data_IF_483498983578
#
_entry.id   IF_483498983578
#
_cell.length_a   1.000
_cell.length_b   1.000
_cell.length_c   1.000
_cell.angle_alpha   90.00
_cell.angle_beta   90.00
_cell.angle_gamma   90.00
#
_symmetry.space_group_name_H-M   'P 1'
#
loop_
_entity.id
_entity.type
_entity.pdbx_description
1 polymer ?
#
# COMPACT_ATOMS: atom_id res chain seq x y z
N UNK A 1 -0.30 -4.55 -5.20
CA UNK A 1 -1.46 -4.61 -4.19
C UNK A 1 -2.53 -3.68 -4.87
N UNK A 2 -3.86 -3.72 -3.56
CA UNK A 2 -5.00 -3.30 -3.91
C UNK A 2 -4.98 -1.93 -4.09
N UNK A 3 -3.77 -0.99 -3.88
CA UNK A 3 -4.28 0.55 -4.11
C UNK A 3 -3.72 0.68 -5.43
N UNK A 4 -2.27 -0.23 -5.83
CA UNK A 4 -1.94 -0.24 -7.63
C UNK A 4 -2.64 -0.25 -8.44
N UNK A 5 -3.87 -1.43 -8.07
CA UNK A 5 -5.05 -1.88 -8.83
C UNK A 5 -5.94 -0.37 -8.99
N UNK A 6 -6.26 -0.11 -7.89
CA UNK A 6 -7.27 1.45 -7.94
C UNK A 6 -6.42 2.66 -8.60
N UNK A 7 -5.00 2.53 -8.58
CA UNK A 7 -4.42 4.11 -8.98
C UNK A 7 -4.47 3.97 -10.91
N UNK A 8 -4.33 2.72 -11.02
CA UNK A 8 -4.15 1.87 -12.61
C UNK A 8 -5.56 2.09 -13.17
N UNK A 9 -6.69 1.88 -12.35
CA UNK A 9 -7.91 2.36 -12.40
C UNK A 9 -8.24 3.46 -12.65
N UNK A 10 -7.93 4.05 -12.14
CA UNK A 10 -8.31 5.79 -11.61
C UNK A 10 -7.59 6.58 -12.80
N UNK A 11 -6.68 5.97 -13.61
CA UNK A 11 -6.06 6.64 -14.48
C UNK A 11 -6.87 6.33 -16.02
N UNK A 12 -7.47 5.34 -16.17
CA UNK A 12 -7.97 4.71 -17.14
C UNK A 12 -9.68 5.09 -17.16
N UNK A 13 -9.71 5.29 -15.80
CA UNK A 13 -11.64 5.76 -15.65
C UNK A 13 -11.93 6.88 -16.16
N UNK A 14 -13.18 6.79 -17.71
CA UNK A 14 -13.95 7.53 -17.86
C UNK A 14 -15.10 8.19 -16.47
N UNK A 15 -15.03 7.19 -15.80
CA UNK A 15 -15.67 7.86 -14.24
C UNK A 15 -15.32 9.21 -13.51
N UNK A 16 -13.83 8.97 -13.66
CA UNK A 16 -13.21 10.09 -12.88
C UNK A 16 -13.37 11.57 -13.53
N UNK A 17 -14.08 11.47 -14.52
CA UNK A 17 -13.63 12.94 -15.14
C UNK A 17 -15.45 13.60 -14.79
N UNK A 18 -16.25 12.37 -15.01
CA UNK A 18 -17.82 12.63 -14.80
C UNK A 18 -17.98 13.03 -13.19
N UNK A 19 -17.57 12.40 -12.20
CA UNK A 19 -17.62 12.03 -10.66
C UNK A 19 -16.80 13.60 -10.15
N UNK A 20 -15.38 13.61 -11.05
CA UNK A 20 -14.82 15.43 -10.13
C UNK A 20 -15.91 16.31 -11.05
N UNK A 21 -16.38 16.38 -11.70
CA UNK A 21 -17.23 17.47 -12.16
C UNK A 21 -18.76 17.65 -11.35
N UNK A 22 -18.73 16.92 -10.62
CA UNK A 22 -19.92 16.88 -9.15
C UNK A 22 -19.32 16.90 -7.95
N UNK A 23 -18.06 17.03 -8.25
CA UNK A 23 -16.94 17.41 -6.88
C UNK A 23 -16.93 15.77 -5.85
N UNK A 24 -17.50 15.18 -6.21
CA UNK A 24 -17.50 13.46 -6.01
C UNK A 24 -16.16 12.52 -6.12
N UNK A 25 -15.32 13.20 -6.36
CA UNK A 25 -14.00 12.57 -7.01
C UNK A 25 -13.16 11.40 -5.96
N UNK A 26 -13.32 11.98 -4.02
CA UNK A 26 -13.43 11.15 -3.41
C UNK A 26 -14.15 9.91 -3.49
N UNK A 27 -15.91 9.47 -3.75
CA UNK A 27 -16.92 8.45 -3.98
C UNK A 27 -16.37 7.77 -4.75
N UNK A 28 -15.10 8.60 -6.34
CA UNK A 28 -15.06 7.33 -7.20
C UNK A 28 -13.20 6.42 -6.49
N UNK A 29 -12.65 7.18 -5.64
CA UNK A 29 -11.77 6.21 -5.16
C UNK A 29 -12.65 5.52 -4.26
N UNK A 30 -13.61 5.62 -3.27
CA UNK A 30 -14.02 4.33 -2.71
C UNK A 30 -14.40 3.30 -3.37
N UNK A 31 -15.61 3.85 -4.20
CA UNK A 31 -15.95 2.97 -5.17
C UNK A 31 -14.97 1.96 -6.21
N UNK A 32 -14.14 2.44 -6.73
CA UNK A 32 -12.59 1.73 -7.34
C UNK A 32 -12.46 1.03 -6.14
N UNK A 33 -12.31 1.29 -5.21
CA UNK A 33 -11.63 0.35 -3.77
C UNK A 33 -12.06 -0.56 -3.64
N UNK A 34 -13.44 -0.21 -3.50
CA UNK A 34 -14.57 -1.39 -3.43
C UNK A 34 -14.42 -2.80 -4.71
N UNK A 35 -14.58 -2.43 -5.55
CA UNK A 35 -14.65 -2.83 -7.06
C UNK A 35 -13.67 -3.55 -7.14
N UNK A 36 -12.21 -2.97 -6.81
CA UNK A 36 -10.64 -3.69 -6.72
C UNK A 36 -10.59 -4.99 -5.70
N UNK A 37 -11.22 -4.48 -4.37
CA UNK A 37 -10.75 -5.28 -3.06
C UNK A 37 -11.55 -6.52 -3.47
N UNK A 38 -12.91 -6.56 -4.15
CA UNK A 38 -13.46 -7.73 -4.41
C UNK A 38 -13.21 -9.00 -5.56
N UNK A 39 -12.90 -7.72 -6.68
CA UNK A 39 -12.14 -8.27 -8.51
C UNK A 39 -10.87 -8.75 -8.08
N UNK A 40 -9.84 -8.40 -7.04
CA UNK A 40 -8.51 -8.59 -7.33
C UNK A 40 -8.07 -10.30 -6.85
N UNK A 41 -7.04 -11.00 -7.15
CA UNK A 41 -6.31 -12.15 -6.95
C UNK A 41 -5.55 -11.86 -6.23
N UNK A 42 -5.43 -12.27 -5.03
CA UNK A 42 -4.61 -12.27 -3.68
C UNK A 42 -3.05 -13.27 -4.43
N UNK A 43 -1.78 -12.46 -3.53
CA UNK A 43 -0.65 -13.26 -3.85
C UNK A 43 -0.09 -13.56 -2.99
N UNK A 44 0.54 -14.83 -3.08
CA UNK A 44 1.77 -14.74 -1.63
C UNK A 44 3.00 -13.66 -1.72
N UNK A 45 3.08 -13.58 -0.65
CA UNK A 45 4.21 -12.45 -0.85
C UNK A 45 5.59 -13.58 0.51
N UNK A 46 7.06 -12.87 0.37
CA UNK A 46 7.76 -13.23 1.08
C UNK A 46 8.73 -11.77 1.16
N UNK A 47 8.88 -11.26 2.70
CA UNK A 47 9.28 -10.39 2.75
C UNK A 47 10.58 -10.35 3.27
N UNK A 48 11.57 -9.83 2.51
CA UNK A 48 13.08 -9.91 3.78
C UNK A 48 13.42 -8.53 4.16
N UNK A 49 14.03 -8.12 5.24
CA UNK A 49 14.70 -7.14 5.86
C UNK A 49 16.06 -7.26 5.54
N UNK A 50 16.35 -6.26 4.66
CA UNK A 50 17.88 -6.29 4.41
C UNK A 50 19.08 -6.36 5.82
N UNK A 51 18.40 -5.70 6.70
CA UNK A 51 19.41 -5.33 7.83
C UNK A 51 19.77 -6.69 9.12
N UNK A 52 18.66 -7.19 9.15
CA UNK A 52 18.87 -8.49 10.36
C UNK A 52 18.06 -9.81 9.73
N UNK A 53 18.16 -9.96 8.08
CA UNK A 53 17.48 -11.32 7.45
C UNK A 53 16.34 -11.63 8.01
N UNK A 54 15.74 -10.89 9.05
CA UNK A 54 14.51 -11.53 9.25
C UNK A 54 13.70 -11.64 7.81
N UNK A 55 12.37 -12.90 7.97
CA UNK A 55 11.73 -13.27 6.62
C UNK A 55 10.34 -13.41 7.29
N UNK A 56 9.67 -12.95 6.47
CA UNK A 56 7.91 -12.59 6.93
C UNK A 56 6.95 -13.12 5.75
N UNK A 57 6.06 -14.21 6.20
CA UNK A 57 5.21 -14.58 5.00
C UNK A 57 4.15 -14.15 4.79
N UNK A 58 3.57 -13.61 3.75
CA UNK A 58 2.23 -12.98 3.69
C UNK A 58 1.41 -13.85 2.91
N UNK A 59 0.64 -14.89 3.43
CA UNK A 59 -0.51 -14.89 2.64
C UNK A 59 -1.47 -14.70 2.45
N UNK A 60 -2.14 -14.51 0.97
CA UNK A 60 -2.87 -14.29 0.71
C UNK A 60 -2.91 -12.48 0.62
N UNK A 61 -2.20 -12.34 0.24
CA UNK A 61 -1.59 -10.08 0.23
C UNK A 61 -2.59 -9.43 -0.49
N UNK A 62 -3.30 -8.66 0.22
CA UNK A 62 -4.01 -7.82 -0.26
C UNK A 62 -3.51 -6.80 -0.90
N UNK A 63 -2.51 -5.54 0.03
CA UNK A 63 -1.82 -5.02 -0.35
C UNK A 63 -0.47 -4.73 0.23
N UNK A 64 0.53 -4.33 -0.59
CA UNK A 64 1.95 -4.01 0.82
C UNK A 64 2.75 -2.76 0.15
N UNK A 65 2.85 -1.69 1.25
CA UNK A 65 3.10 -0.50 0.64
C UNK A 65 4.24 -0.02 1.42
N UNK A 66 5.74 0.15 1.17
CA UNK A 66 6.61 0.62 1.31
C UNK A 66 6.56 2.44 1.64
N UNK A 67 6.41 2.85 2.47
CA UNK A 67 6.12 3.93 3.32
C UNK A 67 7.70 5.04 3.81
N UNK A 68 7.89 5.86 3.55
CA UNK A 68 8.70 6.81 4.53
C UNK A 68 7.97 8.09 4.84
N UNK A 69 6.66 8.16 4.83
CA UNK A 69 5.51 9.14 5.12
C UNK A 69 4.17 8.76 6.29
N UNK A 70 3.97 9.13 6.74
CA UNK A 70 2.32 8.16 7.72
C UNK A 70 1.51 7.54 6.46
N UNK A 71 1.05 8.78 6.06
CA UNK A 71 -0.30 9.01 4.82
C UNK A 71 0.39 8.56 3.49
N UNK A 72 -0.66 8.16 2.76
CA UNK A 72 -0.67 8.19 1.11
C UNK A 72 -1.45 8.74 0.64
N UNK A 73 -1.61 9.16 -0.57
CA UNK A 73 -2.19 10.21 -1.64
C UNK A 73 -3.39 10.11 -0.62
N UNK A 74 -4.06 11.31 -0.59
CA UNK A 74 -5.50 11.50 -0.20
C UNK A 74 -5.21 11.32 1.51
N UNK A 75 -4.28 11.35 2.38
CA UNK A 75 -4.44 11.09 3.49
C UNK A 75 -4.54 10.16 3.98
N UNK A 76 -4.81 9.27 3.79
CA UNK A 76 -4.82 8.22 4.22
C UNK A 76 -3.55 7.45 4.98
N UNK A 77 -3.75 7.41 6.48
CA UNK A 77 -2.63 7.16 7.10
C UNK A 77 -2.14 5.39 7.28
N UNK A 78 -1.69 4.63 6.21
CA UNK A 78 -0.89 3.51 6.03
C UNK A 78 0.07 3.01 6.72
N UNK A 79 0.74 3.85 7.37
CA UNK A 79 1.70 3.41 8.09
C UNK A 79 1.88 4.57 8.79
N UNK A 80 1.10 5.08 9.99
CA UNK A 80 1.26 5.38 11.22
C UNK A 80 2.25 6.49 12.15
N UNK A 81 3.19 5.19 11.78
CA UNK A 81 4.64 5.46 12.53
C UNK A 81 5.68 5.68 11.64
N UNK A 82 5.35 5.69 10.46
CA UNK A 82 6.52 5.88 9.59
C UNK A 82 7.08 7.35 9.73
N UNK A 83 8.35 7.46 9.84
CA UNK A 83 9.26 8.61 9.97
C UNK A 83 9.94 9.08 8.55
N UNK A 84 10.38 10.05 8.07
CA UNK A 84 10.94 10.35 6.95
C UNK A 84 12.42 10.95 7.47
N UNK A 85 12.57 10.82 8.81
CA UNK A 85 13.58 11.14 9.21
C UNK A 85 14.82 10.36 10.04
N UNK A 86 14.82 8.59 10.54
CA UNK A 86 15.17 8.06 10.80
C UNK A 86 15.76 6.85 10.02
N UNK A 87 15.95 6.86 8.52
CA UNK A 87 16.43 6.26 8.20
C UNK A 87 15.73 5.00 7.79
N UNK A 88 14.52 4.68 7.58
CA UNK A 88 14.03 3.15 7.88
C UNK A 88 12.93 3.54 6.60
N UNK A 89 12.09 2.13 6.31
CA UNK A 89 10.72 2.28 5.80
C UNK A 89 10.50 1.15 6.41
N UNK A 90 8.81 1.77 6.44
CA UNK A 90 7.47 1.23 6.94
C UNK A 90 6.75 0.46 6.20
N UNK A 91 7.13 -0.62 6.14
CA UNK A 91 5.91 -1.41 5.07
C UNK A 91 5.37 -1.67 5.97
N UNK A 92 3.64 -1.59 5.88
CA UNK A 92 2.34 -1.62 5.86
C UNK A 92 1.97 -2.56 4.88
N UNK A 93 1.22 -4.03 5.86
CA UNK A 93 0.64 -4.62 4.55
C UNK A 93 -0.58 -5.25 5.59
N UNK A 94 -1.58 -5.56 4.63
CA UNK A 94 -3.00 -6.90 4.89
C UNK A 94 -3.21 -7.71 4.11
N UNK A 95 -2.73 -8.68 4.72
CA UNK A 95 -2.86 -10.38 4.55
C UNK A 95 -3.35 -11.31 5.39
N UNK A 96 -4.01 -12.22 4.85
CA UNK A 96 -4.85 -13.22 5.69
C UNK A 96 -5.87 -13.58 5.72
N UNK A 97 -6.53 -11.76 5.55
CA UNK A 97 -8.08 -11.69 5.79
C UNK A 97 -8.90 -11.90 4.54
N UNK A 98 -10.02 -12.44 4.69
CA UNK A 98 -11.29 -12.36 4.03
C UNK A 98 -11.24 -11.00 3.14
N UNK A 99 -11.59 -10.83 2.17
CA UNK A 99 -11.76 -9.61 1.58
C UNK A 99 -13.39 -8.82 1.85
N UNK A 100 -14.33 -9.05 2.39
CA UNK A 100 -15.28 -9.01 3.58
C UNK A 100 -14.60 -8.37 4.46
N UNK A 101 -14.09 -9.27 5.45
CA UNK A 101 -13.69 -8.67 6.54
C UNK A 101 -12.97 -7.39 6.46
N UNK A 102 -11.59 -6.94 4.74
CA UNK A 102 -11.10 -5.77 4.73
C UNK A 102 -11.93 -4.92 4.46
N UNK A 103 -12.78 -5.40 4.01
CA UNK A 103 -13.64 -4.23 3.10
C UNK A 103 -13.89 -3.11 4.79
N UNK A 104 -15.13 -4.30 5.94
CA UNK A 104 -15.10 -3.43 7.10
C UNK A 104 -14.08 -3.04 8.08
N UNK A 105 -12.44 -3.29 7.56
CA UNK A 105 -11.36 -2.89 8.19
C UNK A 105 -11.26 -1.27 7.42
N UNK A 106 -11.47 -0.92 6.66
CA UNK A 106 -11.53 0.20 5.72
C UNK A 106 -11.54 1.87 6.96
N UNK A 107 -12.68 1.77 7.53
CA UNK A 107 -12.50 2.65 8.73
C UNK A 107 -12.03 3.24 9.49
N UNK A 108 -11.01 1.85 10.30
CA UNK A 108 -9.86 1.57 10.97
C UNK A 108 -8.83 1.86 10.31
N UNK A 109 -8.43 1.95 9.02
CA UNK A 109 -7.36 2.22 8.10
C UNK A 109 -7.48 3.89 7.99
N UNK A 110 -8.95 4.82 7.92
CA UNK A 110 -8.49 5.90 7.96
C UNK A 110 -8.61 6.52 8.70
N UNK A 111 -8.81 5.76 10.07
CA UNK A 111 -8.80 6.35 11.24
C UNK A 111 -7.67 5.50 12.00
N UNK A 112 -6.13 5.19 11.60
CA UNK A 112 -4.60 4.91 11.65
C UNK A 112 -5.10 3.78 13.05
N UNK A 113 -5.96 2.92 13.06
CA UNK A 113 -6.26 2.44 14.34
C UNK A 113 -6.05 0.64 13.84
N UNK A 114 -5.78 0.62 12.03
CA UNK A 114 -5.80 -1.11 11.52
C UNK A 114 -4.42 -1.56 12.27
N UNK A 115 -3.37 -1.19 12.29
CA UNK A 115 -2.46 -2.14 12.80
C UNK A 115 -2.51 -2.74 14.18
N UNK A 116 -3.59 -2.57 15.00
CA UNK A 116 -3.98 -3.56 16.35
C UNK A 116 -4.93 -4.55 15.41
N UNK A 117 -5.32 -4.67 14.34
CA UNK A 117 -6.51 -5.65 13.71
C UNK A 117 -5.77 -6.70 13.12
N UNK A 118 -5.76 -8.36 13.52
CA UNK A 118 -5.04 -9.60 13.34
C UNK A 118 -4.74 -9.44 11.39
N UNK A 119 -3.92 -9.45 10.61
CA UNK A 119 -3.61 -9.61 9.75
C UNK A 119 -3.38 -8.45 9.21
N UNK A 120 -3.27 -7.01 9.47
CA UNK A 120 -2.11 -6.05 9.12
C UNK A 120 -1.07 -6.36 9.66
N UNK A 121 0.08 -5.98 9.10
CA UNK A 121 1.30 -5.97 10.03
C UNK A 121 2.22 -4.51 9.07
N UNK A 122 3.12 -3.85 10.24
CA UNK A 122 3.97 -3.21 9.78
C UNK A 122 5.41 -3.25 10.18
N UNK A 123 5.74 -3.63 9.31
CA UNK A 123 7.58 -4.25 9.14
C UNK A 123 8.96 -2.94 8.88
N UNK A 124 9.44 -2.68 9.89
CA UNK A 124 10.60 -1.61 9.81
C UNK A 124 11.82 -2.22 9.18
N UNK A 125 12.60 -1.54 8.33
CA UNK A 125 13.89 -1.92 8.11
C UNK A 125 14.50 -0.71 6.85
N UNK A 126 15.90 -0.27 6.26
CA UNK A 126 16.39 0.35 5.78
C UNK A 126 16.22 -0.13 4.62
N UNK A 127 15.97 -1.51 4.67
CA UNK A 127 16.16 -2.48 3.29
C UNK A 127 15.24 -3.39 3.20
N UNK A 128 14.11 -3.34 2.44
CA UNK A 128 12.82 -4.38 2.05
C UNK A 128 12.93 -4.93 1.03
N UNK A 129 12.95 -6.40 0.46
CA UNK A 129 12.92 -6.95 -0.70
C UNK A 129 11.42 -8.08 -0.11
N UNK A 130 10.61 -7.64 -1.60
CA UNK A 130 9.07 -8.14 -1.18
C UNK A 130 9.45 -9.34 -2.89
N UNK A 131 9.03 -10.48 -2.33
CA UNK A 131 9.00 -11.17 -4.09
C UNK A 131 7.55 -11.87 -3.61
N UNK A 132 6.89 -11.75 -4.66
CA UNK A 132 5.37 -12.42 -4.86
C UNK A 132 5.63 -13.74 -5.54
N UNK A 133 4.56 -14.91 -5.38
CA UNK A 133 4.38 -15.74 -6.08
C UNK A 133 3.58 -15.62 -7.39
N UNK A 134 3.01 -14.62 -7.81
CA UNK A 134 2.98 -14.15 -9.32
C UNK A 134 3.14 -12.15 -9.56
N UNK A 135 3.12 -11.86 -10.62
CA UNK A 135 3.47 -10.74 -10.87
C UNK A 135 2.02 -10.12 -10.55
N UNK A 136 2.56 -8.62 -9.73
CA UNK A 136 1.23 -7.98 -8.81
C UNK A 136 1.09 -6.45 -9.49
N UNK A 137 0.65 -5.42 -9.28
CA UNK A 137 0.38 -4.26 -9.74
C UNK A 137 1.55 -3.23 -9.14
N UNK A 138 1.95 -3.27 -9.39
CA UNK A 138 3.04 -1.36 -8.74
C UNK A 138 2.95 -0.31 -8.90
N UNK A 139 3.03 0.66 -8.21
CA UNK A 139 3.33 2.11 -8.20
C UNK A 139 4.06 2.74 -7.33
N UNK A 140 4.23 3.81 -7.50
CA UNK A 140 5.21 4.92 -7.11
C UNK A 140 4.62 6.33 -7.13
N UNK A 141 4.05 6.50 -5.83
CA UNK A 141 3.54 7.81 -5.88
C UNK A 141 2.40 8.01 -6.85
N UNK A 142 1.42 7.04 -7.08
CA UNK A 142 0.34 7.09 -7.72
C UNK A 142 0.56 6.44 -9.08
N UNK A 143 1.77 6.51 -9.62
CA UNK A 143 2.37 6.19 -11.01
C UNK A 143 2.73 5.06 -11.23
N UNK A 144 1.94 4.04 -12.51
CA UNK A 144 1.95 3.08 -12.95
C UNK A 144 3.68 2.31 -12.88
N UNK A 145 4.08 1.32 -12.25
CA UNK A 145 5.23 0.90 -12.25
C UNK A 145 5.57 -0.40 -13.00
N UNK A 146 4.74 -0.67 -13.66
CA UNK A 146 4.90 -2.04 -14.16
C UNK A 146 4.19 -3.25 -13.21
N UNK A 147 4.56 -4.28 -13.66
CA UNK A 147 3.70 -5.50 -12.87
C UNK A 147 4.53 -6.53 -12.63
N UNK A 148 5.31 -6.55 -11.62
CA UNK A 148 6.46 -7.10 -11.07
C UNK A 148 6.22 -8.49 -10.02
N UNK A 149 7.40 -9.32 -10.20
CA UNK A 149 7.26 -10.27 -8.68
C UNK A 149 8.28 -9.97 -7.70
N UNK A 150 9.40 -9.37 -8.18
CA UNK A 150 10.69 -8.75 -7.32
C UNK A 150 10.61 -7.28 -7.07
N UNK A 151 10.63 -6.74 -5.76
CA UNK A 151 10.66 -5.39 -5.86
C UNK A 151 11.85 -4.89 -4.74
N UNK A 152 12.73 -4.59 -4.88
CA UNK A 152 13.83 -4.20 -4.06
C UNK A 152 13.66 -2.28 -3.36
N UNK A 153 13.47 -2.48 -1.88
CA UNK A 153 13.10 -0.56 -1.24
C UNK A 153 13.99 -1.03 -0.56
N UNK A 154 15.14 1.07 -0.96
CA UNK A 154 16.17 0.84 -0.18
C UNK A 154 16.09 2.44 0.46
N UNK A 155 15.87 2.79 1.53
CA UNK A 155 16.10 4.19 2.21
C UNK A 155 17.21 4.70 1.73
N UNK A 156 17.28 5.94 1.21
CA UNK A 156 18.27 6.14 0.99
C UNK A 156 18.04 7.77 2.49
N UNK A 157 19.12 7.43 3.30
CA UNK A 157 18.94 8.30 4.20
C UNK A 157 20.01 10.08 3.73
N UNK A 158 19.29 11.26 4.51
CA UNK A 158 20.28 12.07 3.77
C UNK A 158 19.99 12.83 2.45
N UNK A 159 19.44 12.30 1.82
CA UNK A 159 19.07 12.95 0.29
C UNK A 159 18.31 14.12 -0.64
N UNK A 160 17.84 14.30 0.97
CA UNK A 160 16.31 15.53 0.66
C UNK A 160 17.15 16.79 1.50
N UNK A 161 17.26 17.96 1.31
CA UNK A 161 17.04 18.95 2.53
C UNK A 161 15.61 19.70 2.23
N UNK A 162 14.92 19.87 2.98
CA UNK A 162 13.82 20.85 2.96
C UNK A 162 14.16 22.17 3.32
N UNK A 163 14.18 23.42 2.16
CA UNK A 163 14.15 24.45 2.90
C UNK A 163 12.83 24.99 3.64
N UNK A 164 13.02 25.38 4.94
CA UNK A 164 11.84 26.15 5.46
C UNK A 164 11.15 27.47 5.23
#
# INVERSE_FOLDING_TARGET
GLDAIVCKKALHSNCKKFLNRIHLGKLTYLVLTVQSLFTMDTAEAVVECGDNHKIYRLHKTIFAAAMNLQAEGGGVPMAPHASCTDGMLSLSSAHGIPKAITFFCLPFLVAAKHEKIRGFTTIESPVIRVHTSKPVVRHADGAYCGDVRNVEFTCLSEKLQLLK
#
